data_IF_984738574845
#
_entry.id   IF_984738574845
#
_cell.length_a   1.000
_cell.length_b   1.000
_cell.length_c   1.000
_cell.angle_alpha   90.00
_cell.angle_beta   90.00
_cell.angle_gamma   90.00
#
_symmetry.space_group_name_H-M   'P 1'
#
loop_
_entity.id
_entity.type
_entity.pdbx_description
1 polymer ?
#
# COMPACT_ATOMS: atom_id res chain seq x y z
N UNK A 1 -0.29 -18.20 11.38
CA UNK A 1 -1.27 -17.74 10.32
C UNK A 1 -1.05 -17.37 9.12
N UNK A 2 -1.30 -17.79 8.03
CA UNK A 2 -0.82 -17.73 6.66
C UNK A 2 -1.57 -16.36 5.67
N UNK A 3 -0.75 -15.09 6.04
CA UNK A 3 -1.57 -13.99 5.25
C UNK A 3 -1.87 -14.45 4.23
N UNK A 4 -1.45 -16.00 2.93
CA UNK A 4 -2.29 -15.97 2.01
C UNK A 4 -3.87 -16.15 2.19
N UNK A 5 -4.23 -16.63 3.36
CA UNK A 5 -5.56 -17.12 3.59
C UNK A 5 -6.66 -15.74 3.97
N UNK A 6 -6.02 -14.68 4.19
CA UNK A 6 -6.74 -13.47 4.74
C UNK A 6 -8.00 -13.08 3.60
N UNK A 7 -9.18 -12.73 4.30
CA UNK A 7 -9.96 -12.52 2.83
C UNK A 7 -9.94 -10.94 1.96
N UNK A 8 -9.51 -10.89 0.52
CA UNK A 8 -9.49 -9.56 -0.16
C UNK A 8 -8.56 -9.96 -1.14
N UNK A 9 -8.77 -9.14 -2.29
CA UNK A 9 -7.87 -9.33 -3.62
C UNK A 9 -6.58 -8.10 -2.73
N UNK A 10 -6.78 -6.61 -2.38
CA UNK A 10 -5.59 -6.47 -2.02
C UNK A 10 -6.20 -6.08 -0.06
N UNK A 11 -4.78 -6.36 0.07
CA UNK A 11 -5.08 -6.52 2.15
C UNK A 11 -4.36 -5.43 2.01
N UNK A 12 -4.27 -4.87 3.18
CA UNK A 12 -3.37 -4.26 4.22
C UNK A 12 -3.29 -5.07 5.41
N UNK A 13 -1.80 -5.20 5.96
CA UNK A 13 -1.58 -6.05 6.92
C UNK A 13 -0.60 -4.84 8.21
N UNK A 14 -1.35 -5.08 8.89
CA UNK A 14 0.12 -4.09 10.38
C UNK A 14 0.16 -5.11 11.24
N UNK A 15 1.39 -5.47 10.99
CA UNK A 15 2.10 -6.21 11.80
C UNK A 15 3.61 -5.86 12.01
N UNK A 16 4.20 -6.37 13.08
CA UNK A 16 5.66 -5.87 13.37
C UNK A 16 6.48 -7.71 13.44
N UNK A 17 5.84 -8.60 12.54
CA UNK A 17 6.78 -9.74 12.58
C UNK A 17 6.93 -10.46 11.57
N UNK A 18 6.51 -9.52 10.76
CA UNK A 18 6.52 -9.98 9.11
C UNK A 18 7.91 -9.27 8.29
N UNK A 19 9.04 -10.29 7.80
CA UNK A 19 10.17 -9.62 6.71
C UNK A 19 9.98 -10.40 5.40
N UNK A 20 10.74 -9.38 4.92
CA UNK A 20 11.08 -10.04 3.27
C UNK A 20 12.04 -10.64 3.52
N UNK A 21 11.89 -11.85 2.35
CA UNK A 21 13.33 -12.66 2.31
C UNK A 21 14.24 -11.78 1.92
N UNK A 22 15.48 -12.76 2.59
CA UNK A 22 16.82 -12.44 2.55
C UNK A 22 17.42 -11.86 1.02
N UNK A 23 17.96 -11.20 0.20
CA UNK A 23 18.52 -10.79 -0.80
C UNK A 23 19.84 -10.17 -0.63
N UNK A 24 20.31 -10.01 0.26
CA UNK A 24 21.88 -9.97 0.50
C UNK A 24 22.83 -10.16 -0.18
N UNK A 25 23.28 -9.10 -0.76
CA UNK A 25 24.33 -9.93 -1.84
C UNK A 25 24.01 -10.33 -3.00
N UNK A 26 23.16 -10.65 -3.55
CA UNK A 26 22.55 -11.23 -4.96
C UNK A 26 23.07 -10.02 -5.91
N UNK A 27 22.97 -10.44 -6.82
CA UNK A 27 23.06 -9.43 -8.07
C UNK A 27 21.12 -9.70 -8.63
N UNK A 28 20.79 -8.50 -9.04
CA UNK A 28 19.20 -8.34 -9.28
C UNK A 28 19.07 -9.47 -10.26
N UNK A 29 19.78 -9.92 -11.62
CA UNK A 29 19.24 -10.45 -12.24
C UNK A 29 18.98 -12.01 -11.59
N UNK A 30 19.57 -12.17 -10.63
CA UNK A 30 19.53 -13.61 -9.98
C UNK A 30 18.45 -13.75 -9.00
N UNK A 31 17.68 -12.71 -9.00
CA UNK A 31 16.60 -12.40 -8.01
C UNK A 31 15.39 -12.13 -8.81
N UNK A 32 15.41 -11.78 -9.75
CA UNK A 32 14.35 -11.26 -10.75
C UNK A 32 14.56 -12.63 -12.46
N UNK A 33 14.08 -13.63 -12.29
CA UNK A 33 14.41 -14.95 -12.95
C UNK A 33 13.46 -15.19 -13.95
N UNK A 34 12.07 -14.31 -13.92
CA UNK A 34 11.23 -14.45 -15.16
C UNK A 34 10.54 -13.25 -16.07
N UNK A 35 11.69 -13.47 -17.19
CA UNK A 35 10.98 -12.29 -18.41
C UNK A 35 11.31 -10.76 -17.03
N UNK A 36 12.83 -10.76 -17.06
CA UNK A 36 12.97 -9.94 -16.13
C UNK A 36 13.19 -8.56 -16.54
N UNK A 37 13.72 -8.40 -17.67
CA UNK A 37 13.60 -6.84 -18.50
C UNK A 37 12.30 -6.30 -18.60
N UNK A 38 10.75 -7.27 -18.78
CA UNK A 38 10.03 -6.72 -18.61
C UNK A 38 9.19 -6.73 -16.86
N UNK A 39 9.66 -7.29 -16.34
CA UNK A 39 9.71 -7.03 -14.59
C UNK A 39 9.95 -6.03 -14.17
N UNK A 40 11.52 -5.43 -14.56
CA UNK A 40 12.40 -4.70 -14.17
C UNK A 40 11.11 -2.75 -14.82
N UNK A 41 10.79 -2.92 -16.44
CA UNK A 41 10.02 -2.19 -17.11
C UNK A 41 8.11 -1.84 -15.91
N UNK A 42 7.91 -2.98 -15.74
CA UNK A 42 6.53 -2.74 -15.06
C UNK A 42 6.77 -2.30 -13.31
N UNK A 43 7.94 -2.35 -13.11
CA UNK A 43 7.77 -1.21 -11.70
C UNK A 43 8.52 -0.15 -12.01
N UNK A 44 9.27 0.18 -13.03
CA UNK A 44 9.70 1.76 -13.13
C UNK A 44 11.56 1.56 -13.05
N UNK A 45 12.02 0.50 -13.26
CA UNK A 45 13.30 0.24 -12.97
C UNK A 45 13.96 -0.24 -14.65
N UNK A 46 15.03 0.36 -14.89
CA UNK A 46 15.81 0.18 -16.02
C UNK A 46 16.00 -1.12 -16.19
N UNK A 47 16.66 -1.83 -17.49
CA UNK A 47 17.55 -2.77 -17.84
C UNK A 47 18.59 -3.00 -17.14
N UNK A 48 19.34 -1.93 -16.95
CA UNK A 48 20.81 -2.31 -16.05
C UNK A 48 20.68 -2.23 -15.17
N UNK A 49 19.71 -1.96 -14.51
CA UNK A 49 19.17 -2.76 -12.80
C UNK A 49 19.90 -4.23 -12.87
N UNK A 50 19.70 -5.13 -13.95
CA UNK A 50 19.73 -6.47 -13.91
C UNK A 50 21.14 -6.31 -12.97
N UNK A 51 22.13 -5.88 -13.12
CA UNK A 51 23.80 -6.16 -13.43
C UNK A 51 24.35 -5.39 -11.51
N UNK A 52 22.99 -4.38 -11.44
CA UNK A 52 23.80 -4.09 -9.93
C UNK A 52 23.10 -4.66 -8.75
N UNK A 53 24.25 -5.04 -7.77
CA UNK A 53 24.21 -5.59 -6.81
C UNK A 53 22.90 -5.08 -5.91
N UNK A 54 21.99 -5.81 -5.58
CA UNK A 54 20.56 -5.65 -4.55
C UNK A 54 21.11 -4.56 -3.21
N UNK A 55 22.04 -4.64 -2.46
CA UNK A 55 22.32 -4.10 -1.20
C UNK A 55 22.80 -2.55 -1.47
N UNK A 56 23.29 -1.99 -3.43
CA UNK A 56 23.63 -1.10 -3.72
C UNK A 56 22.97 -0.29 -4.44
N UNK A 57 21.17 -0.72 -4.33
CA UNK A 57 19.91 0.13 -4.49
C UNK A 57 19.40 0.93 -3.35
N UNK A 58 19.08 2.43 -3.83
CA UNK A 58 18.26 2.82 -2.37
C UNK A 58 16.83 1.44 -1.99
N UNK A 59 16.57 1.78 -0.94
CA UNK A 59 15.33 1.03 -0.74
C UNK A 59 13.76 1.36 -1.58
N UNK A 60 14.17 1.68 -1.89
CA UNK A 60 12.33 2.06 -2.73
C UNK A 60 12.73 1.07 -4.24
N UNK A 61 13.93 1.46 -4.59
CA UNK A 61 14.50 0.36 -6.01
C UNK A 61 14.70 -1.10 -5.62
N UNK A 62 15.26 -1.23 -3.64
CA UNK A 62 15.18 -2.64 -3.79
C UNK A 62 13.65 -3.15 -3.68
N UNK A 63 12.71 -2.15 -3.12
CA UNK A 63 10.96 -2.96 -3.17
C UNK A 63 10.63 -3.24 -4.19
N UNK A 64 10.60 -2.34 -5.03
CA UNK A 64 11.14 -2.50 -7.13
C UNK A 64 11.21 -3.69 -7.53
N UNK A 65 12.53 -4.05 -6.54
CA UNK A 65 13.02 -5.23 -7.53
C UNK A 65 12.23 -6.33 -6.63
N UNK A 66 12.12 -6.32 -5.57
CA UNK A 66 11.09 -7.38 -4.76
C UNK A 66 9.67 -7.70 -5.37
N UNK A 67 9.53 -6.67 -5.57
CA UNK A 67 8.07 -6.40 -6.36
C UNK A 67 7.96 -7.27 -7.84
N UNK A 68 9.28 -6.77 -8.44
CA UNK A 68 9.57 -7.22 -10.32
C UNK A 68 9.94 -9.26 -9.91
N UNK A 69 10.36 -9.65 -8.92
CA UNK A 69 10.44 -10.97 -8.25
C UNK A 69 9.39 -11.80 -8.21
N UNK A 70 8.13 -11.10 -7.69
CA UNK A 70 7.09 -11.41 -7.19
C UNK A 70 5.66 -11.18 -8.11
N UNK A 71 6.19 -10.71 -9.73
CA UNK A 71 4.86 -10.47 -10.04
C UNK A 71 4.15 -11.79 -10.95
N UNK A 72 4.97 -12.85 -11.03
CA UNK A 72 4.51 -14.42 -11.46
C UNK A 72 3.59 -15.30 -10.00
N UNK A 73 3.52 -14.82 -8.76
CA UNK A 73 3.16 -15.20 -7.94
C UNK A 73 1.70 -15.16 -7.70
N UNK A 74 0.88 -15.64 -7.22
CA UNK A 74 -0.62 -16.19 -6.86
C UNK A 74 -1.53 -15.12 -6.30
N UNK A 75 0.01 -15.44 -5.27
CA UNK A 75 -0.73 -14.32 -3.69
C UNK A 75 1.10 -13.79 -3.84
N UNK A 76 0.84 -12.09 -3.70
CA UNK A 76 2.09 -11.31 -4.13
C UNK A 76 1.91 -10.60 -2.21
N UNK A 77 3.17 -10.90 -1.44
CA UNK A 77 3.27 -10.31 -0.48
C UNK A 77 4.56 -9.30 -0.25
N UNK A 78 4.38 -8.08 0.08
CA UNK A 78 5.23 -7.24 0.22
C UNK A 78 5.58 -6.77 1.79
N UNK A 79 6.31 -6.45 2.29
CA UNK A 79 6.42 -6.05 3.65
C UNK A 79 7.15 -4.61 3.52
N UNK A 80 6.73 -3.62 3.94
CA UNK A 80 7.43 -2.06 4.16
C UNK A 80 7.86 -1.71 2.80
N UNK A 81 6.74 -1.84 1.82
CA UNK A 81 6.68 -1.54 0.40
C UNK A 81 6.89 -0.05 0.17
N UNK A 82 6.31 0.67 1.06
CA UNK A 82 6.38 2.21 1.00
C UNK A 82 7.53 3.13 1.46
N UNK A 83 8.64 2.23 2.05
CA UNK A 83 9.91 2.68 2.89
C UNK A 83 10.82 3.13 1.43
N UNK A 84 11.28 4.26 1.04
CA UNK A 84 11.67 5.44 -0.07
C UNK A 84 11.52 5.29 -1.10
N UNK A 85 9.46 5.41 -1.12
CA UNK A 85 9.24 6.10 -2.10
C UNK A 85 8.40 6.98 -2.00
N UNK A 86 8.62 7.68 -3.08
CA UNK A 86 7.37 9.11 -2.75
C UNK A 86 6.10 8.89 -3.16
N UNK A 87 5.48 10.12 -2.80
CA UNK A 87 3.97 9.91 -2.91
C UNK A 87 3.68 9.59 -4.58
N UNK A 88 4.53 10.35 -5.53
CA UNK A 88 4.21 9.88 -6.68
C UNK A 88 4.43 8.88 -7.07
N UNK A 89 5.42 7.99 -6.21
CA UNK A 89 5.54 6.41 -6.49
C UNK A 89 4.65 5.82 -6.07
N UNK A 90 3.69 6.00 -4.87
CA UNK A 90 2.94 5.28 -4.20
C UNK A 90 1.51 5.70 -4.97
N UNK A 91 1.06 6.35 -5.69
CA UNK A 91 -0.12 6.60 -6.48
C UNK A 91 0.51 5.60 -7.87
N UNK A 92 1.93 5.84 -8.17
CA UNK A 92 1.88 4.99 -9.42
C UNK A 92 1.59 3.22 -8.81
N UNK A 93 1.89 2.91 -7.75
CA UNK A 93 1.69 1.52 -7.46
C UNK A 93 0.54 1.29 -6.85
N UNK A 94 -0.29 2.22 -6.64
CA UNK A 94 -1.67 2.04 -6.09
C UNK A 94 -2.53 1.51 -7.66
N UNK A 95 -2.10 2.42 -8.76
CA UNK A 95 -2.92 2.20 -10.20
C UNK A 95 -2.12 0.27 -10.54
N UNK A 96 -0.68 0.21 -10.66
CA UNK A 96 -0.39 -1.24 -10.67
C UNK A 96 -1.00 -2.18 -10.17
N UNK A 97 -0.74 -2.07 -8.64
CA UNK A 97 -1.66 -3.08 -7.81
C UNK A 97 -2.89 -3.64 -8.08
N UNK A 98 -3.90 -2.42 -8.49
CA UNK A 98 -4.54 -2.34 -8.60
C UNK A 98 -5.05 -3.41 -10.33
N UNK A 99 -4.34 -3.07 -11.26
CA UNK A 99 -4.32 -3.74 -12.42
C UNK A 99 -4.13 -5.13 -11.94
N UNK A 100 -2.67 -5.54 -11.30
CA UNK A 100 -2.38 -6.87 -11.11
C UNK A 100 -3.54 -7.84 -10.00
N UNK A 101 -4.53 -6.93 -9.29
CA UNK A 101 -5.02 -7.87 -8.91
C UNK A 101 -6.37 -7.87 -9.49
N UNK A 102 -6.91 -7.29 -10.78
CA UNK A 102 -7.96 -7.53 -11.71
C UNK A 102 -7.72 -8.72 -12.51
N UNK A 103 -5.98 -8.85 -12.68
CA UNK A 103 -5.77 -10.04 -13.43
C UNK A 103 -5.80 -11.76 -12.60
N UNK A 104 -6.57 -11.47 -11.17
CA UNK A 104 -6.79 -12.66 -10.64
C UNK A 104 -5.73 -12.96 -8.99
N UNK A 105 -4.83 -11.89 -9.49
CA UNK A 105 -3.69 -12.12 -8.39
C UNK A 105 -3.98 -11.41 -6.93
N UNK A 106 -3.36 -12.09 -5.85
CA UNK A 106 -3.90 -11.51 -4.42
C UNK A 106 -2.92 -10.66 -4.15
N UNK A 107 -2.85 -9.28 -3.13
CA UNK A 107 -1.62 -8.83 -3.16
C UNK A 107 -1.60 -8.44 -1.24
N UNK A 108 -0.58 -8.67 -1.08
CA UNK A 108 -0.64 -8.14 0.63
C UNK A 108 0.47 -7.56 0.81
N UNK A 109 -0.09 -6.15 1.68
CA UNK A 109 0.90 -5.15 1.84
C UNK A 109 0.58 -5.21 3.53
N UNK A 110 2.31 -5.82 3.79
CA UNK A 110 2.44 -5.53 5.39
C UNK A 110 3.36 -4.39 5.81
N UNK A 111 2.56 -3.01 6.00
CA UNK A 111 3.36 -1.30 5.75
C UNK A 111 2.34 -0.75 7.04
N UNK A 112 3.03 0.21 7.16
CA UNK A 112 2.25 1.04 8.48
C UNK A 112 1.96 2.26 7.62
N UNK A 113 2.16 2.30 6.61
CA UNK A 113 1.70 3.71 5.70
C UNK A 113 0.27 4.04 4.95
N UNK A 114 -0.65 4.51 6.00
CA UNK A 114 -1.97 4.54 5.82
C UNK A 114 -2.44 5.14 4.33
N UNK A 115 -1.11 5.64 4.23
CA UNK A 115 -1.68 6.17 2.47
C UNK A 115 -1.65 5.61 1.39
N UNK A 116 -0.10 4.41 1.77
CA UNK A 116 -0.45 2.60 0.94
C UNK A 116 -2.09 2.13 0.47
N UNK A 117 -2.16 2.09 1.75
CA UNK A 117 -3.82 1.87 2.20
C UNK A 117 -4.56 2.47 2.02
N UNK A 118 -4.97 3.58 1.49
CA UNK A 118 -6.08 4.38 1.44
C UNK A 118 -6.50 4.31 -0.15
N UNK A 119 -7.72 4.19 -0.05
CA UNK A 119 -8.22 3.62 -1.88
C UNK A 119 -7.64 2.92 -2.54
N UNK A 120 -7.15 1.87 -2.08
CA UNK A 120 -6.26 0.61 -2.66
C UNK A 120 -6.96 -0.75 -2.17
N UNK A 121 -6.27 -0.77 -0.54
CA UNK A 121 -6.92 -2.42 -0.18
C UNK A 121 -8.69 -2.29 0.18
N UNK A 122 -8.84 -3.54 0.04
CA UNK A 122 -10.26 -4.19 0.14
C UNK A 122 -10.30 -3.98 2.13
N UNK A 123 -9.41 -4.68 2.93
CA UNK A 123 -9.25 -4.87 3.97
C UNK A 123 -8.46 -4.47 4.60
N UNK A 124 -8.44 -3.86 6.09
CA UNK A 124 -6.70 -3.84 7.09
C UNK A 124 -6.65 -4.52 8.22
N UNK A 125 -5.93 -5.64 8.35
CA UNK A 125 -6.06 -6.64 9.41
C UNK A 125 -4.79 -5.93 10.53
N UNK A 126 -5.17 -5.76 11.82
CA UNK A 126 -3.84 -5.41 12.47
C UNK A 126 -3.53 -7.13 13.22
N UNK A 127 -2.40 -7.56 13.17
CA UNK A 127 -1.98 -8.61 13.62
C UNK A 127 -0.74 -8.67 14.21
N UNK A 128 -1.19 -9.79 15.08
CA UNK A 128 0.48 -9.69 16.38
C UNK A 128 0.15 -11.77 16.33
N UNK A 129 0.57 -12.14 17.13
CA UNK A 129 0.16 -13.70 17.14
C UNK A 129 -1.09 -14.38 16.38
N UNK A 130 -2.16 -13.00 16.81
CA UNK A 130 -3.50 -13.37 16.21
C UNK A 130 -4.15 -12.22 15.30
N UNK A 131 -5.06 -12.10 14.62
CA UNK A 131 -5.52 -10.85 14.70
C UNK A 131 -6.37 -10.36 15.52
N UNK A 132 -5.91 -9.13 15.66
CA UNK A 132 -6.62 -8.60 16.99
C UNK A 132 -7.49 -7.51 16.45
N UNK A 133 -7.42 -6.93 15.15
CA UNK A 133 -8.40 -6.26 14.49
C UNK A 133 -8.61 -5.92 13.21
N UNK A 134 -9.95 -6.29 12.51
CA UNK A 134 -10.22 -6.32 11.23
C UNK A 134 -11.01 -4.77 10.66
N UNK A 135 -10.91 -4.28 9.47
CA UNK A 135 -11.73 -3.55 9.17
C UNK A 135 -11.54 -2.98 7.40
N UNK A 136 -12.95 -2.97 6.65
CA UNK A 136 -12.81 -2.87 5.66
C UNK A 136 -12.97 -1.43 5.26
N UNK A 137 -13.12 -0.47 6.29
CA UNK A 137 -13.45 1.05 6.20
C UNK A 137 -12.55 1.95 7.17
N UNK A 138 -11.61 2.94 6.14
CA UNK A 138 -10.13 3.50 6.17
C UNK A 138 -10.82 4.96 7.00
N UNK A 139 -11.72 4.74 7.32
CA UNK A 139 -12.76 5.80 7.52
C UNK A 139 -12.71 5.60 9.20
N UNK A 140 -12.99 4.11 9.55
CA UNK A 140 -13.24 3.68 10.94
C UNK A 140 -11.77 4.13 12.03
N UNK A 141 -12.30 4.84 12.96
CA UNK A 141 -12.13 5.47 13.59
C UNK A 141 -11.23 4.61 15.00
N UNK A 142 -11.37 3.38 14.82
CA UNK A 142 -10.25 2.64 15.95
C UNK A 142 -9.56 2.26 15.36
N UNK A 143 -9.45 2.45 13.82
CA UNK A 143 -8.08 1.85 13.19
C UNK A 143 -6.53 3.28 13.38
N UNK A 144 -7.32 4.06 13.74
CA UNK A 144 -6.07 5.38 14.32
C UNK A 144 -5.42 5.03 15.44
N UNK A 145 -5.75 3.95 16.22
CA UNK A 145 -5.24 3.71 17.64
C UNK A 145 -3.89 2.35 16.82
N UNK A 146 -4.15 1.68 15.62
CA UNK A 146 -2.85 0.94 15.21
C UNK A 146 -2.15 2.08 14.14
N UNK A 147 -2.64 2.83 13.41
CA UNK A 147 -1.42 3.80 12.13
C UNK A 147 -2.20 4.93 12.65
N UNK A 148 -1.40 5.85 11.74
CA UNK A 148 -1.78 7.29 11.38
C UNK A 148 -2.68 7.60 10.41
N UNK A 149 -3.29 7.49 10.35
CA UNK A 149 -4.61 7.60 9.38
C UNK A 149 -4.05 9.04 8.15
N UNK A 150 -4.88 8.92 7.38
CA UNK A 150 -4.30 9.63 6.06
C UNK A 150 -5.03 11.19 6.90
N UNK A 151 -4.47 12.26 6.53
CA UNK A 151 -5.40 13.30 6.45
C UNK A 151 -6.72 14.21 5.76
N UNK A 152 -7.18 13.21 5.19
CA UNK A 152 -8.10 13.39 4.44
C UNK A 152 -9.37 12.70 5.53
N UNK A 153 -9.17 11.98 6.06
CA UNK A 153 -9.38 10.55 7.33
C UNK A 153 -9.71 11.38 8.40
N UNK A 154 -8.45 12.07 8.41
CA UNK A 154 -8.14 12.62 10.52
C UNK A 154 -9.39 13.85 10.39
N UNK A 155 -9.14 14.29 9.29
CA UNK A 155 -10.04 15.77 9.28
C UNK A 155 -11.52 15.68 9.47
N UNK A 156 -12.14 14.51 8.20
CA UNK A 156 -13.96 13.85 8.27
C UNK A 156 -13.63 13.30 9.78
N UNK A 157 -12.99 12.61 10.05
CA UNK A 157 -13.50 11.94 11.36
C UNK A 157 -13.27 13.41 12.45
N UNK A 158 -12.42 14.23 12.62
CA UNK A 158 -12.49 15.19 13.34
C UNK A 158 -14.12 16.38 13.18
N UNK A 159 -14.06 16.45 12.25
CA UNK A 159 -15.30 17.37 11.64
C UNK A 159 -16.59 16.71 12.28
N UNK A 160 -16.61 15.41 11.94
CA UNK A 160 -17.73 14.53 12.77
C UNK A 160 -18.26 14.83 14.10
N UNK A 161 -16.77 14.52 14.77
CA UNK A 161 -16.59 14.68 16.38
C UNK A 161 -16.85 15.99 16.39
N UNK A 162 -16.81 16.96 16.19
CA UNK A 162 -17.34 18.98 16.27
C UNK A 162 -18.70 18.57 15.59
N UNK A 163 -19.59 17.54 14.74
CA UNK A 163 -20.95 17.62 14.77
C UNK A 163 -21.40 18.40 13.37
N UNK A 164 -20.26 17.89 13.10
CA UNK A 164 -20.06 18.66 11.25
C UNK A 164 -20.49 17.26 10.17
N UNK A 165 -21.67 17.25 9.36
CA UNK A 165 -21.57 15.93 8.62
C UNK A 165 -20.87 16.42 7.27
N UNK A 166 -19.76 15.16 7.32
CA UNK A 166 -19.35 15.41 5.60
C UNK A 166 -19.01 14.26 5.62
N UNK A 167 -19.49 14.10 4.07
CA UNK A 167 -19.26 12.78 3.61
C UNK A 167 -17.56 12.11 3.73
N UNK A 168 -17.73 10.81 3.47
CA UNK A 168 -16.44 10.32 3.44
C UNK A 168 -15.59 9.82 2.19
N UNK A 169 -15.48 11.16 1.67
CA UNK A 169 -14.59 12.02 0.40
C UNK A 169 -13.03 10.76 0.01
N UNK A 170 -13.22 10.63 -0.75
CA UNK A 170 -11.45 9.65 -1.37
C UNK A 170 -10.74 10.33 -1.99
N UNK A 171 -11.02 11.73 -2.55
CA UNK A 171 -10.38 12.60 -3.30
C UNK A 171 -10.29 14.24 -2.50
N UNK A 172 -9.28 14.64 -2.39
CA UNK A 172 -9.09 16.03 -1.57
C UNK A 172 -10.04 17.21 -2.52
N UNK A 173 -10.06 17.15 -3.92
CA UNK A 173 -10.86 18.41 -4.24
C UNK A 173 -12.20 17.86 -4.36
N UNK A 174 -12.65 16.69 -4.17
CA UNK A 174 -13.87 16.56 -3.89
C UNK A 174 -14.71 17.07 -2.47
N UNK A 175 -13.28 16.73 -1.32
CA UNK A 175 -13.30 17.33 -0.22
C UNK A 175 -13.70 18.72 0.26
N UNK A 176 -12.78 19.50 -0.74
CA UNK A 176 -12.56 20.55 -0.72
C UNK A 176 -13.88 21.35 -1.28
N UNK A 177 -14.32 21.00 -2.31
CA UNK A 177 -15.69 21.10 -3.10
C UNK A 177 -16.51 21.52 -2.03
N UNK A 178 -16.78 19.76 -1.47
CA UNK A 178 -17.69 20.10 0.21
C UNK A 178 -18.11 21.39 1.19
N UNK A 179 -16.70 21.29 1.27
CA UNK A 179 -16.44 22.08 2.73
C UNK A 179 -17.15 24.45 2.05
N UNK A 180 -16.80 24.13 1.08
CA UNK A 180 -17.05 25.28 -0.13
C UNK A 180 -18.78 25.41 0.09
N UNK A 181 -19.17 24.39 -0.42
CA UNK A 181 -20.95 24.47 -0.31
C UNK A 181 -21.36 24.43 0.72
N UNK A 182 -20.41 24.31 1.91
CA UNK A 182 -21.30 24.40 3.23
C UNK A 182 -20.97 25.68 3.82
N UNK A 183 -19.75 26.57 3.46
CA UNK A 183 -19.41 27.84 3.90
C UNK A 183 -20.62 28.73 3.50
N UNK A 184 -20.92 28.54 2.36
CA UNK A 184 -21.93 29.39 1.34
C UNK A 184 -23.51 28.97 2.01
N UNK A 185 -23.85 28.29 2.44
CA UNK A 185 -24.86 27.99 2.80
C UNK A 185 -25.41 28.77 4.40
N UNK A 186 -24.03 29.79 5.31
CA UNK A 186 -24.07 30.13 6.35
C UNK A 186 -23.67 31.89 6.22
N UNK A 187 -24.37 32.41 5.11
CA UNK A 187 -24.79 33.48 4.26
C UNK A 187 -25.66 33.86 3.96
#
# INVERSE_FOLDING_TARGET
MELSSLEGNIIGVISKDYKNGDYSGKVVKDIVLNRASDALKMVALSESTLECKFDDLSHGNQNRVVLASKLQDKCIILNNFSIGLTNKDIEFFKKLFKRISSYGRKIVLVDTNSNLFFNLVDKVYVISKEIMYETGDMFDKALGEYIDLPKIVEFTNKSENEGIKINHYKELDELLKAIYRIKSWDI
#
